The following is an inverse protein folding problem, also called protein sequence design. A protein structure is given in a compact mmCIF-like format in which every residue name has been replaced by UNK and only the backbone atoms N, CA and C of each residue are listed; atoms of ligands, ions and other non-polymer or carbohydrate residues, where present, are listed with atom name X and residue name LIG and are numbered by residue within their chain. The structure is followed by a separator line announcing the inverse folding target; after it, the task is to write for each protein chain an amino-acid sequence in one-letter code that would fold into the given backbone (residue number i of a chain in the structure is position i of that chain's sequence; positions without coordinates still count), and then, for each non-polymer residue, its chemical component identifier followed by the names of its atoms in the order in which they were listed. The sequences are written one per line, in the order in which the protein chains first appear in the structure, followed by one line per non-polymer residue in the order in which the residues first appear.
data_IF_966008292217
#
_entry.id   IF_966008292217
#
_cell.length_a   1.000
_cell.length_b   1.000
_cell.length_c   1.000
_cell.angle_alpha   90.00
_cell.angle_beta   90.00
_cell.angle_gamma   90.00
#
_symmetry.space_group_name_H-M   'P 1'
#
loop_
_entity.id
_entity.type
_entity.pdbx_description
1 polymer ?
#
# COMPACT_ATOMS: atom_id res chain seq x y z
N UNK A 1 -18.81 27.12 -16.62
CA UNK A 1 -18.41 26.58 -15.73
C UNK A 1 -16.54 26.85 -15.76
N UNK A 2 -15.71 27.31 -15.19
CA UNK A 2 -14.41 27.41 -15.81
C UNK A 2 -13.32 26.51 -15.02
N UNK A 3 -13.06 25.49 -15.88
CA UNK A 3 -12.26 24.70 -15.79
C UNK A 3 -11.20 25.38 -15.00
N UNK A 4 -10.84 25.29 -13.72
CA UNK A 4 -9.89 25.91 -12.83
C UNK A 4 -8.71 24.75 -13.10
N UNK A 5 -7.57 25.13 -13.95
CA UNK A 5 -6.54 23.94 -14.12
C UNK A 5 -5.73 24.61 -12.53
N UNK A 6 -5.26 23.56 -11.85
CA UNK A 6 -5.04 22.95 -10.54
C UNK A 6 -3.34 23.72 -10.85
N UNK A 7 -2.58 24.44 -10.40
CA UNK A 7 -1.34 24.26 -10.61
C UNK A 7 -0.68 22.91 -10.07
N UNK A 8 0.69 22.35 -10.30
CA UNK A 8 1.15 21.19 -10.13
C UNK A 8 1.22 20.63 -8.31
N UNK A 9 1.52 21.52 -7.93
CA UNK A 9 1.55 22.21 -6.34
C UNK A 9 0.10 21.84 -5.21
N UNK A 10 -0.75 22.58 -6.42
CA UNK A 10 -2.02 22.61 -5.87
C UNK A 10 -3.22 21.11 -5.77
N UNK A 11 -2.35 20.30 -6.98
CA UNK A 11 -2.84 18.95 -6.90
C UNK A 11 -2.35 17.81 -6.14
N UNK A 12 -1.05 18.12 -5.62
CA UNK A 12 0.09 17.57 -5.00
C UNK A 12 -0.49 17.32 -3.49
N UNK A 13 -0.77 19.17 -3.34
CA UNK A 13 -1.28 18.90 -1.71
C UNK A 13 -2.73 18.18 -1.99
N UNK A 14 -3.83 18.32 -2.66
CA UNK A 14 -4.74 17.55 -3.04
C UNK A 14 -4.70 16.20 -2.90
N UNK A 15 -3.89 15.49 -3.45
CA UNK A 15 -3.64 14.27 -3.59
C UNK A 15 -2.84 13.60 -1.83
N UNK A 16 -2.57 14.47 -1.31
CA UNK A 16 -1.51 14.30 -0.07
C UNK A 16 -2.80 14.31 1.03
N UNK A 17 -3.48 15.21 0.97
CA UNK A 17 -4.75 15.31 1.35
C UNK A 17 -5.78 14.41 2.13
N UNK A 18 -6.42 13.28 0.25
CA UNK A 18 -6.91 12.23 0.14
C UNK A 18 -5.87 11.35 0.41
N UNK A 19 -4.90 11.17 0.44
CA UNK A 19 -4.20 10.12 1.52
C UNK A 19 -4.18 10.00 2.56
N UNK A 20 -3.77 11.33 3.17
CA UNK A 20 -4.33 11.23 5.05
C UNK A 20 -5.75 10.77 5.41
N UNK A 21 -6.71 11.17 4.56
CA UNK A 21 -8.05 10.82 5.13
C UNK A 21 -8.48 9.44 4.66
N UNK A 22 -7.92 8.93 3.69
CA UNK A 22 -8.53 7.95 2.44
C UNK A 22 -7.44 6.76 2.63
N UNK A 23 -6.56 6.96 2.98
CA UNK A 23 -5.27 6.20 3.42
C UNK A 23 -5.53 4.31 4.13
N UNK A 24 -4.74 3.72 3.31
CA UNK A 24 -5.30 2.29 4.16
C UNK A 24 -4.72 2.47 5.61
N UNK A 25 -5.65 1.63 6.64
CA UNK A 25 -4.68 1.63 8.24
C UNK A 25 -4.15 0.37 8.71
N UNK A 26 -3.19 1.24 9.05
CA UNK A 26 -2.16 0.16 9.61
C UNK A 26 -2.49 -0.23 10.96
N UNK A 27 -2.51 -1.54 10.81
CA UNK A 27 -2.94 -2.23 12.27
C UNK A 27 -1.84 -1.45 13.26
N UNK A 28 -2.65 -1.74 14.51
CA UNK A 28 -1.74 -1.77 16.12
C UNK A 28 -0.75 -2.44 15.96
N UNK A 29 0.57 -2.06 16.24
CA UNK A 29 1.74 -3.01 16.62
C UNK A 29 0.86 -3.94 18.12
N UNK A 30 0.01 -4.87 18.77
CA UNK A 30 0.22 -5.48 19.18
C UNK A 30 -1.10 -6.11 18.66
N UNK A 31 -1.68 -6.13 17.17
CA UNK A 31 -2.31 -6.87 16.35
C UNK A 31 -1.32 -7.66 15.31
N UNK A 32 -0.24 -8.26 16.04
CA UNK A 32 0.59 -9.32 15.26
C UNK A 32 0.28 -10.53 14.07
N UNK A 33 -1.18 -11.06 14.66
CA UNK A 33 -1.40 -11.77 13.48
C UNK A 33 -2.55 -10.84 12.59
N UNK A 34 -2.37 -10.12 12.58
CA UNK A 34 -3.30 -9.07 11.50
C UNK A 34 -3.06 -9.47 9.91
N UNK A 35 -3.59 -9.36 8.69
CA UNK A 35 -2.95 -9.88 8.08
C UNK A 35 -2.02 -8.92 7.16
N UNK A 36 -2.20 -7.75 7.44
CA UNK A 36 -1.02 -6.49 7.31
C UNK A 36 -0.01 -6.91 7.80
N UNK A 37 0.14 -6.62 9.14
CA UNK A 37 1.39 -6.89 10.14
C UNK A 37 1.93 -8.15 9.84
N UNK A 38 1.52 -9.31 9.29
CA UNK A 38 2.28 -10.67 8.62
C UNK A 38 2.79 -9.93 7.14
N UNK A 39 2.43 -9.56 7.07
CA UNK A 39 3.07 -9.09 5.19
C UNK A 39 4.15 -8.12 4.94
N UNK A 40 4.15 -7.01 6.48
CA UNK A 40 5.40 -6.10 6.87
C UNK A 40 6.21 -7.11 7.28
N UNK A 41 5.86 -8.59 8.20
CA UNK A 41 6.69 -9.17 8.51
C UNK A 41 7.43 -9.76 8.11
N UNK A 42 7.12 -10.51 6.88
CA UNK A 42 7.45 -11.77 5.84
C UNK A 42 8.18 -10.44 4.31
N UNK A 43 8.06 -9.55 4.58
CA UNK A 43 8.46 -8.21 3.28
C UNK A 43 10.27 -7.76 4.41
N UNK A 44 10.29 -7.61 5.82
CA UNK A 44 11.12 -7.39 6.28
C UNK A 44 12.12 -8.21 6.78
N UNK A 45 11.59 -10.23 6.41
CA UNK A 45 12.42 -10.87 6.49
C UNK A 45 13.24 -10.80 5.16
N UNK A 46 12.53 -11.41 3.92
CA UNK A 46 12.79 -11.87 2.74
C UNK A 46 13.45 -10.42 1.46
N UNK A 47 13.09 -9.21 2.39
CA UNK A 47 14.01 -8.04 1.61
C UNK A 47 13.52 -7.69 0.22
N UNK A 48 14.20 -7.10 -0.71
CA UNK A 48 13.29 -6.41 -2.01
C UNK A 48 13.33 -7.33 -2.94
N UNK A 49 14.12 -8.10 -3.35
CA UNK A 49 14.07 -9.45 -4.33
C UNK A 49 13.27 -10.36 -3.94
N UNK A 50 11.94 -10.47 -3.28
CA UNK A 50 10.96 -11.55 -3.09
C UNK A 50 10.07 -11.56 -4.61
N UNK A 51 10.06 -12.86 -4.41
CA UNK A 51 9.07 -12.86 -5.77
C UNK A 51 7.48 -13.28 -4.82
N UNK A 52 6.16 -12.56 -5.18
CA UNK A 52 5.44 -13.03 -4.20
C UNK A 52 4.42 -13.37 -5.43
N UNK A 53 3.73 -14.66 -5.04
CA UNK A 53 2.01 -15.04 -6.12
C UNK A 53 1.25 -15.52 -4.98
N UNK A 54 -0.29 -15.05 -5.46
CA UNK A 54 -1.27 -15.62 -4.69
C UNK A 54 -2.04 -16.45 -5.34
N UNK A 55 -2.94 -17.07 -4.82
CA UNK A 55 -4.38 -17.17 -5.26
C UNK A 55 -5.49 -16.15 -5.28
N UNK A 56 -6.64 -16.47 -6.20
CA UNK A 56 -7.45 -15.25 -6.01
C UNK A 56 -8.77 -15.73 -4.59
N UNK A 57 -8.62 -14.16 -3.63
CA UNK A 57 -9.50 -14.31 -2.55
C UNK A 57 -9.10 -12.78 -1.50
N UNK A 58 -9.45 -12.84 -0.69
CA UNK A 58 -9.27 -11.64 0.43
C UNK A 58 -7.44 -11.35 0.06
N UNK A 59 -6.95 -12.23 0.85
CA UNK A 59 -5.15 -12.31 0.54
C UNK A 59 -4.63 -11.99 -0.20
N UNK A 60 -5.55 -11.89 -1.74
CA UNK A 60 -4.66 -11.65 -3.01
C UNK A 60 -4.80 -9.92 -2.84
N UNK A 61 -5.69 -9.09 -2.49
CA UNK A 61 -5.96 -8.17 -2.24
C UNK A 61 -5.52 -7.68 -1.55
N UNK A 62 -5.04 -8.01 0.19
CA UNK A 62 -4.21 -7.73 0.74
C UNK A 62 -2.90 -7.73 0.61
N UNK A 63 -2.42 -8.56 0.13
CA UNK A 63 -1.21 -8.68 -0.36
C UNK A 63 -0.61 -7.03 -1.62
N UNK A 64 -1.67 -7.13 -2.63
CA UNK A 64 -1.86 -5.84 -3.63
C UNK A 64 -1.51 -4.49 -3.11
N UNK A 65 -2.17 -4.62 -1.49
CA UNK A 65 -2.71 -3.27 -0.88
C UNK A 65 -1.30 -2.78 0.02
N UNK A 66 -1.04 -3.93 0.68
CA UNK A 66 -0.13 -3.94 1.68
C UNK A 66 1.49 -4.10 1.92
N UNK A 67 1.82 -5.61 0.82
CA UNK A 67 3.31 -5.73 0.72
C UNK A 67 3.68 -4.54 -0.12
N UNK A 68 4.95 -4.35 0.07
CA UNK A 68 5.79 -2.96 -0.27
C UNK A 68 6.44 -3.31 -1.38
N UNK A 69 5.90 -4.12 -2.76
CA UNK A 69 6.89 -4.24 -3.70
C UNK A 69 7.93 -3.22 -4.42
N UNK A 70 8.90 -3.07 -4.32
CA UNK A 70 10.11 -2.53 -4.61
C UNK A 70 10.90 -2.97 -6.22
N UNK A 71 10.19 -3.88 -6.72
CA UNK A 71 11.39 -4.11 -7.63
C UNK A 71 9.74 -4.86 -8.77
N UNK A 72 9.86 -4.17 -10.15
CA UNK A 72 9.10 -4.86 -11.10
C UNK A 72 9.13 -6.07 -11.08
N UNK A 73 8.01 -6.77 -11.81
CA UNK A 73 8.25 -8.67 -11.83
C UNK A 73 7.70 -9.34 -10.53
N UNK A 74 7.58 -8.25 -9.56
CA UNK A 74 8.07 -9.33 -8.29
C UNK A 74 6.63 -9.56 -7.46
N UNK A 75 5.73 -9.39 -8.38
CA UNK A 75 4.18 -9.66 -8.38
C UNK A 75 3.64 -10.22 -9.44
#
# INVERSE_FOLDING_TARGET
MSSEHLSSEEWLNQVQTLKTLYGFSIPKENQILHPVSILQSISNILGEMAISTTDVGQHQMWVAQYYPFRKQGSF
#
